data_IF_315041758461
#
_entry.id   IF_315041758461
#
_cell.length_a   1.000
_cell.length_b   1.000
_cell.length_c   1.000
_cell.angle_alpha   90.00
_cell.angle_beta   90.00
_cell.angle_gamma   90.00
#
_symmetry.space_group_name_H-M   'P 1'
#
loop_
_entity.id
_entity.type
_entity.pdbx_description
1 polymer ?
#
# COMPACT_ATOMS: atom_id res chain seq x y z
N UNK A 1 20.11 -5.93 -12.34
CA UNK A 1 19.00 -5.60 -11.76
C UNK A 1 19.79 -4.66 -10.42
N UNK A 2 20.77 -5.56 -9.59
CA UNK A 2 21.30 -4.72 -7.87
C UNK A 2 22.35 -3.32 -8.58
N UNK A 3 23.41 -3.70 -9.59
CA UNK A 3 24.15 -2.86 -9.77
C UNK A 3 23.27 -1.46 -10.63
N UNK A 4 22.29 -1.78 -11.29
CA UNK A 4 21.58 -0.85 -12.03
C UNK A 4 20.78 0.00 -11.24
N UNK A 5 20.39 -0.35 -9.82
CA UNK A 5 19.43 0.61 -9.16
C UNK A 5 20.46 1.54 -7.95
N UNK A 6 21.46 0.33 -8.13
CA UNK A 6 22.37 1.34 -7.34
C UNK A 6 23.47 2.39 -7.86
N UNK A 7 23.41 2.45 -9.54
CA UNK A 7 24.03 3.66 -10.41
C UNK A 7 22.91 4.78 -10.13
N UNK A 8 21.58 4.15 -10.35
CA UNK A 8 20.48 4.67 -10.53
C UNK A 8 20.15 5.75 -9.30
N UNK A 9 20.55 5.18 -8.26
CA UNK A 9 20.21 5.85 -6.86
C UNK A 9 21.87 6.81 -6.28
N UNK A 10 22.75 6.48 -7.24
CA UNK A 10 23.82 7.13 -6.66
C UNK A 10 23.48 8.40 -7.50
N UNK A 11 22.84 8.49 -8.91
CA UNK A 11 22.76 9.65 -9.50
C UNK A 11 21.84 10.83 -8.92
N UNK A 12 20.98 9.84 -8.44
CA UNK A 12 19.70 10.99 -8.31
C UNK A 12 19.93 11.44 -6.51
N UNK A 13 20.97 10.97 -5.26
CA UNK A 13 21.81 11.33 -4.89
C UNK A 13 22.49 12.82 -4.64
N UNK A 14 23.37 12.56 -6.13
CA UNK A 14 23.86 13.65 -6.59
C UNK A 14 23.27 14.58 -7.50
N UNK A 15 22.08 14.66 -7.75
CA UNK A 15 21.19 15.79 -8.72
C UNK A 15 20.50 16.18 -7.33
N UNK A 16 20.30 15.61 -6.24
CA UNK A 16 18.90 16.10 -5.39
C UNK A 16 20.31 17.09 -4.18
N UNK A 17 21.38 16.65 -4.39
CA UNK A 17 22.51 18.14 -4.07
C UNK A 17 22.53 18.82 -4.46
N UNK A 18 22.29 20.26 -4.09
CA UNK A 18 22.89 21.71 -5.19
C UNK A 18 23.95 21.96 -5.97
N UNK A 19 24.22 22.27 -7.10
CA UNK A 19 25.53 22.62 -7.99
C UNK A 19 26.07 24.13 -6.88
N UNK A 20 25.33 24.92 -6.46
CA UNK A 20 25.83 25.78 -6.17
C UNK A 20 26.81 25.58 -4.55
N UNK A 21 26.65 24.52 -4.71
CA UNK A 21 27.82 24.31 -3.16
C UNK A 21 29.26 23.64 -3.84
N UNK A 22 29.42 23.73 -5.26
CA UNK A 22 30.59 23.69 -5.68
C UNK A 22 31.40 22.49 -4.90
N UNK A 23 32.96 22.88 -4.74
CA UNK A 23 33.17 21.26 -4.08
C UNK A 23 32.83 20.77 -3.08
N UNK A 24 32.36 21.57 -2.14
CA UNK A 24 31.39 20.77 -1.24
C UNK A 24 30.49 19.89 -1.29
N UNK A 25 29.89 20.22 -3.11
CA UNK A 25 28.56 19.11 -3.12
C UNK A 25 29.33 17.93 -2.98
N UNK A 26 30.46 17.59 -3.83
CA UNK A 26 31.27 16.07 -3.60
C UNK A 26 31.45 15.17 -2.42
N UNK A 27 32.04 15.86 -1.38
CA UNK A 27 32.09 15.74 -0.10
C UNK A 27 31.09 15.61 0.31
N UNK A 28 29.88 16.29 0.41
CA UNK A 28 28.41 15.73 1.06
C UNK A 28 27.81 14.69 0.10
N UNK A 29 28.40 14.26 -0.80
CA UNK A 29 27.20 13.38 -1.65
C UNK A 29 28.02 11.86 -1.05
N UNK A 30 29.30 11.99 -1.42
CA UNK A 30 30.10 11.23 -0.70
C UNK A 30 30.05 10.55 0.85
N UNK A 31 29.64 11.61 1.92
CA UNK A 31 29.84 11.53 2.91
C UNK A 31 28.14 11.04 3.23
N UNK A 32 27.15 11.17 2.28
CA UNK A 32 26.24 10.80 2.16
C UNK A 32 26.09 9.30 1.95
N UNK A 33 26.38 9.12 0.88
CA UNK A 33 26.64 7.58 0.09
C UNK A 33 27.10 6.77 1.46
N UNK A 34 28.28 6.70 1.84
CA UNK A 34 28.35 6.39 3.08
C UNK A 34 27.98 5.98 3.82
N UNK A 35 26.54 6.84 4.85
CA UNK A 35 26.34 6.30 5.58
C UNK A 35 25.02 5.66 5.01
N UNK A 36 24.53 6.28 4.16
CA UNK A 36 23.43 5.35 3.30
C UNK A 36 23.37 5.12 2.07
N UNK A 37 24.43 3.29 1.25
CA UNK A 37 24.88 3.37 0.86
C UNK A 37 24.07 2.99 -0.44
N UNK A 38 22.55 2.69 -0.09
CA UNK A 38 21.16 2.07 -0.54
C UNK A 38 19.80 2.97 -0.27
N UNK A 39 19.03 3.05 -0.84
CA UNK A 39 17.41 3.46 -0.61
C UNK A 39 17.46 2.87 0.72
N UNK A 40 17.38 1.28 0.96
CA UNK A 40 16.77 0.83 2.42
C UNK A 40 17.42 1.90 3.52
N UNK A 41 18.89 2.05 3.23
CA UNK A 41 19.36 2.79 4.31
C UNK A 41 18.92 3.91 4.58
N UNK A 42 18.05 4.74 3.49
CA UNK A 42 17.78 6.11 4.10
C UNK A 42 16.35 5.63 4.75
N UNK A 43 15.50 4.57 4.49
CA UNK A 43 14.28 4.05 5.30
C UNK A 43 14.85 4.11 6.93
N UNK A 44 16.16 3.59 6.92
CA UNK A 44 15.92 2.80 8.57
C UNK A 44 16.70 3.84 9.36
N UNK A 45 16.82 5.57 8.62
CA UNK A 45 17.09 6.17 9.07
C UNK A 45 15.95 6.72 10.64
N UNK A 46 16.82 6.71 11.87
CA UNK A 46 15.94 7.56 13.12
C UNK A 46 15.52 9.28 12.51
N UNK A 47 15.35 9.67 13.83
CA UNK A 47 14.65 11.30 13.06
C UNK A 47 16.14 11.68 14.33
N UNK A 48 16.76 10.98 15.28
CA UNK A 48 18.16 11.89 15.41
C UNK A 48 19.87 11.62 14.48
N UNK A 49 19.16 10.34 13.59
CA UNK A 49 20.47 10.85 12.26
C UNK A 49 20.27 11.65 11.10
N UNK A 50 18.66 11.47 11.30
CA UNK A 50 18.10 12.09 10.01
C UNK A 50 18.69 14.45 10.69
N UNK A 51 18.83 14.77 11.64
CA UNK A 51 18.56 15.55 12.51
C UNK A 51 20.26 16.02 12.44
N UNK A 52 21.33 15.13 12.78
CA UNK A 52 22.27 15.02 12.69
C UNK A 52 23.12 15.58 10.88
N UNK A 53 22.45 14.67 9.50
CA UNK A 53 22.96 14.96 8.79
C UNK A 53 22.06 16.08 7.91
N UNK A 54 21.12 16.54 8.51
CA UNK A 54 20.98 17.75 8.24
C UNK A 54 21.44 19.21 8.82
N UNK A 55 22.41 18.97 10.06
CA UNK A 55 23.06 19.87 10.22
C UNK A 55 24.44 20.31 9.46
N UNK A 56 24.74 19.05 8.67
CA UNK A 56 26.46 18.78 7.60
C UNK A 56 25.86 19.92 6.84
N UNK A 57 25.01 20.38 5.93
CA UNK A 57 24.65 21.45 5.05
C UNK A 57 23.20 21.99 5.49
N UNK A 58 22.72 23.14 5.27
CA UNK A 58 21.30 23.63 5.39
C UNK A 58 20.55 23.07 4.31
N UNK A 59 20.96 22.28 2.93
CA UNK A 59 20.51 21.98 1.81
C UNK A 59 20.28 20.35 2.12
N UNK A 60 20.79 19.82 3.03
CA UNK A 60 20.11 18.34 3.59
C UNK A 60 18.36 18.44 4.16
N UNK A 61 18.46 19.80 4.57
CA UNK A 61 16.69 19.76 4.56
C UNK A 61 16.40 19.80 3.36
N UNK A 62 16.26 20.39 2.35
CA UNK A 62 15.48 20.11 1.12
C UNK A 62 15.64 18.85 0.58
N UNK A 63 16.98 18.22 1.05
CA UNK A 63 16.91 16.88 0.53
C UNK A 63 16.23 15.98 0.82
N UNK A 64 15.68 15.60 2.27
CA UNK A 64 14.62 15.11 3.06
C UNK A 64 13.68 15.30 2.74
N UNK A 65 13.31 16.52 2.61
CA UNK A 65 11.58 17.20 2.42
C UNK A 65 11.48 16.71 0.60
N UNK A 66 12.31 16.55 -0.29
CA UNK A 66 11.69 15.96 -2.04
C UNK A 66 12.01 14.42 -1.02
N UNK A 67 12.52 13.73 -0.66
CA UNK A 67 12.33 12.32 0.07
C UNK A 67 10.63 12.16 0.26
N UNK A 68 10.61 12.91 1.54
CA UNK A 68 8.94 12.96 1.90
C UNK A 68 7.98 13.51 1.05
N UNK A 69 8.29 14.40 0.19
CA UNK A 69 7.57 14.61 -0.53
C UNK A 69 6.92 13.68 -1.81
N UNK A 70 8.38 12.85 -2.40
CA UNK A 70 8.35 11.45 -2.92
C UNK A 70 7.36 10.90 -2.75
N UNK A 71 6.93 10.39 -1.07
CA UNK A 71 6.48 9.29 0.00
C UNK A 71 4.90 9.78 -0.13
N UNK A 72 4.66 11.33 -0.01
CA UNK A 72 3.47 11.70 -0.27
C UNK A 72 2.85 11.17 -1.87
N UNK A 73 3.40 11.76 -3.01
CA UNK A 73 3.53 11.70 -4.24
C UNK A 73 2.76 10.46 -4.04
N UNK A 74 4.33 9.05 -3.94
CA UNK A 74 3.42 7.80 -4.32
C UNK A 74 2.46 7.57 -3.28
N UNK A 75 1.79 7.92 -2.33
CA UNK A 75 1.13 7.83 -1.61
C UNK A 75 -0.27 8.86 -1.36
N UNK A 76 -0.08 9.58 -2.50
CA UNK A 76 -1.41 10.53 -3.06
C UNK A 76 -2.35 9.24 -4.27
N UNK A 77 -2.72 9.17 -3.69
CA UNK A 77 -3.47 7.40 -4.59
C UNK A 77 -4.06 7.90 -6.10
N UNK A 78 -3.31 6.86 -6.80
CA UNK A 78 -4.00 6.83 -7.75
C UNK A 78 -5.80 7.00 -7.60
N UNK A 79 -6.40 7.25 -7.59
CA UNK A 79 -8.00 7.37 -7.37
C UNK A 79 -7.82 5.49 -8.30
N UNK A 80 -8.86 5.04 -7.23
CA UNK A 80 -8.42 3.48 -7.42
C UNK A 80 -10.05 3.78 -7.44
N UNK A 81 -10.36 4.28 -9.15
CA UNK A 81 -11.83 4.96 -9.68
C UNK A 81 -11.81 3.97 -10.87
N UNK A 82 -12.70 3.07 -11.10
CA UNK A 82 -12.81 2.05 -12.40
C UNK A 82 -14.06 1.03 -11.88
N UNK A 83 -14.37 0.71 -12.97
CA UNK A 83 -15.01 -1.01 -12.82
C UNK A 83 -14.39 -1.62 -11.91
N UNK A 84 -14.92 -2.33 -11.18
CA UNK A 84 -14.75 -3.79 -10.13
C UNK A 84 -14.88 -4.76 -11.11
N UNK A 85 -15.12 -4.93 -12.57
CA UNK A 85 -15.68 -6.14 -13.24
C UNK A 85 -14.68 -7.31 -13.02
N UNK A 86 -13.55 -6.76 -13.23
CA UNK A 86 -12.43 -7.62 -13.08
C UNK A 86 -11.54 -7.92 -11.34
N UNK A 87 -11.47 -8.86 -11.30
CA UNK A 87 -10.73 -9.02 -9.52
C UNK A 87 -9.10 -8.94 -10.32
N UNK A 88 -9.13 -9.31 -11.63
CA UNK A 88 -7.61 -9.29 -12.40
C UNK A 88 -6.80 -8.04 -12.15
N UNK A 89 -7.95 -7.07 -12.27
CA UNK A 89 -7.39 -5.54 -12.80
C UNK A 89 -7.16 -4.76 -11.58
N UNK A 90 -8.25 -4.94 -10.52
CA UNK A 90 -8.18 -4.65 -9.16
C UNK A 90 -7.21 -5.02 -8.51
N UNK A 91 -6.82 -6.61 -8.24
CA UNK A 91 -5.84 -7.30 -7.77
C UNK A 91 -4.26 -7.09 -7.85
N UNK A 92 -3.98 -6.79 -9.61
CA UNK A 92 -2.89 -6.04 -9.69
C UNK A 92 -2.78 -4.45 -9.10
N UNK A 93 -3.85 -3.63 -9.33
CA UNK A 93 -3.54 -2.13 -8.33
C UNK A 93 -3.14 -2.51 -7.34
N UNK A 94 -3.79 -3.19 -6.79
CA UNK A 94 -3.71 -3.82 -4.59
C UNK A 94 -2.02 -4.16 -4.97
N UNK A 95 -1.43 -4.81 -5.46
CA UNK A 95 -0.10 -5.19 -5.53
C UNK A 95 0.75 -4.63 -5.53
N UNK A 96 0.56 -3.81 -6.69
CA UNK A 96 1.61 -2.09 -6.80
C UNK A 96 1.58 -1.34 -5.95
N UNK A 97 -0.16 -1.02 -5.25
CA UNK A 97 -0.41 -0.10 -3.88
C UNK A 97 0.19 -0.99 -3.28
N UNK A 98 0.23 -2.02 -2.59
CA UNK A 98 1.07 -2.36 -1.37
C UNK A 98 2.15 -3.26 -1.01
N UNK A 99 2.94 -2.83 -2.65
CA UNK A 99 4.65 -3.19 -2.39
C UNK A 99 5.70 -2.93 -1.50
N UNK A 100 5.26 -2.12 -1.01
CA UNK A 100 6.46 -1.27 -0.12
C UNK A 100 5.70 -1.11 1.29
N UNK A 101 4.45 -1.45 1.32
CA UNK A 101 3.97 -1.72 2.68
C UNK A 101 4.97 -2.70 3.98
N UNK A 102 4.87 -2.65 4.77
CA UNK A 102 5.64 -3.49 5.85
C UNK A 102 4.60 -3.57 7.04
N UNK A 103 3.22 -3.07 7.37
CA UNK A 103 2.77 -3.49 7.83
C UNK A 103 1.16 -3.72 7.48
N UNK A 104 0.54 -4.94 7.70
CA UNK A 104 -0.54 -5.58 7.37
C UNK A 104 -1.71 -4.36 7.52
N UNK A 105 -2.58 -4.70 6.52
CA UNK A 105 -3.76 -3.32 6.64
C UNK A 105 -5.14 -4.20 5.59
N UNK A 106 -6.01 -3.16 6.08
CA UNK A 106 -7.63 -3.90 5.32
C UNK A 106 -8.44 -2.72 4.36
N UNK A 107 -8.33 -2.64 4.03
CA UNK A 107 -8.85 -1.68 2.78
C UNK A 107 -10.20 -2.03 2.61
N UNK A 108 -11.04 -1.12 2.71
CA UNK A 108 -12.80 -1.11 2.14
C UNK A 108 -13.21 -0.59 0.40
N UNK A 109 -12.90 -1.15 -0.59
CA UNK A 109 -13.75 -0.70 -1.51
C UNK A 109 -15.41 -0.82 -1.92
N UNK A 110 -16.15 0.39 -1.82
CA UNK A 110 -17.46 0.49 -2.22
C UNK A 110 -17.41 0.74 -3.68
N UNK A 111 -18.57 0.47 -3.38
CA UNK A 111 -19.29 -0.01 -5.29
C UNK A 111 -21.05 0.88 -5.60
N UNK A 112 -20.67 0.88 -6.74
CA UNK A 112 -22.14 1.35 -7.18
C UNK A 112 -22.77 -0.06 -7.47
N UNK A 113 -24.17 0.10 -8.08
CA UNK A 113 -25.09 -1.02 -8.58
C UNK A 113 -24.52 -1.65 -9.86
N UNK A 114 -23.46 -0.61 -10.58
CA UNK A 114 -23.07 -0.97 -11.77
C UNK A 114 -21.27 -1.66 -11.45
N UNK A 115 -21.24 -2.19 -10.14
CA UNK A 115 -19.97 -2.28 -9.55
C UNK A 115 -18.84 -1.18 -9.78
N UNK A 116 -18.94 -0.23 -10.09
CA UNK A 116 -18.29 1.27 -10.28
C UNK A 116 -17.55 1.29 -8.81
N UNK A 117 -16.22 1.42 -9.05
CA UNK A 117 -15.71 1.98 -7.28
C UNK A 117 -15.38 3.44 -7.22
N UNK A 118 -17.15 3.84 -6.35
CA UNK A 118 -17.39 5.24 -5.99
C UNK A 118 -16.17 5.83 -4.35
N UNK A 119 -16.08 4.97 -3.87
CA UNK A 119 -14.80 5.42 -2.68
C UNK A 119 -14.18 4.34 -2.25
N UNK A 120 -13.02 4.63 -2.06
CA UNK A 120 -12.40 3.64 -1.26
C UNK A 120 -11.36 4.03 0.50
N UNK A 121 -11.05 3.64 1.20
CA UNK A 121 -10.31 3.40 2.54
C UNK A 121 -9.73 2.73 2.95
N UNK A 122 -8.37 2.82 3.63
CA UNK A 122 -7.85 2.10 4.65
C UNK A 122 -8.10 1.92 5.61
N UNK A 123 -8.92 1.11 6.37
CA UNK A 123 -10.10 0.67 7.45
C UNK A 123 -8.76 0.58 8.96
N UNK A 124 -7.69 0.07 8.36
CA UNK A 124 -6.84 -0.56 9.66
C UNK A 124 -5.93 -0.98 9.17
N UNK A 125 -4.63 -0.07 9.66
CA UNK A 125 -3.54 -0.85 9.90
C UNK A 125 -2.79 -1.20 11.35
N UNK A 126 -2.70 -2.73 11.07
CA UNK A 126 -2.14 -3.22 11.84
C UNK A 126 -0.74 -3.03 12.89
N UNK A 127 -0.30 -3.77 13.77
CA UNK A 127 1.06 -4.05 14.15
C UNK A 127 1.26 -4.96 15.14
N UNK A 128 1.79 -6.33 14.33
CA UNK A 128 2.38 -7.45 15.00
C UNK A 128 1.59 -8.18 15.82
N UNK A 129 -0.05 -8.49 16.11
CA UNK A 129 -1.19 -9.06 16.23
C UNK A 129 -2.20 -9.02 16.46
N UNK A 130 -3.35 -9.53 15.42
CA UNK A 130 -4.71 -9.89 15.34
C UNK A 130 -5.13 -8.55 14.91
N UNK A 131 -5.37 -8.33 13.44
CA UNK A 131 -6.38 -7.38 13.42
C UNK A 131 -7.37 -8.07 13.10
N UNK A 132 -8.30 -7.52 14.41
CA UNK A 132 -9.73 -7.69 15.20
C UNK A 132 -10.42 -6.44 14.08
N UNK A 133 -11.13 -7.09 12.86
CA UNK A 133 -11.95 -6.27 12.22
C UNK A 133 -13.32 -6.38 12.89
N UNK A 134 -13.43 -5.44 13.60
CA UNK A 134 -15.22 -5.06 13.60
C UNK A 134 -16.20 -4.86 12.21
N UNK A 135 -16.62 -5.70 12.15
CA UNK A 135 -18.17 -5.11 10.62
C UNK A 135 -18.66 -3.89 10.95
N UNK A 136 -18.89 -3.73 12.13
CA UNK A 136 -19.77 -2.36 12.60
C UNK A 136 -19.18 -1.11 11.70
N UNK A 137 -17.38 -1.01 11.57
CA UNK A 137 -17.24 -0.30 10.97
C UNK A 137 -17.09 -0.13 9.28
N UNK A 138 -16.88 -1.58 8.75
CA UNK A 138 -16.87 -1.39 7.39
C UNK A 138 -18.19 -0.95 7.02
N UNK A 139 -19.50 -1.89 7.91
CA UNK A 139 -20.81 -1.14 7.20
C UNK A 139 -21.11 -0.08 7.46
N UNK A 140 -20.68 0.55 8.67
CA UNK A 140 -20.82 2.06 8.68
C UNK A 140 -20.47 3.40 7.54
N UNK A 141 -19.16 2.62 6.91
CA UNK A 141 -18.24 3.42 6.08
C UNK A 141 -19.26 2.95 4.34
N UNK A 142 -19.30 2.09 4.61
CA UNK A 142 -20.12 1.66 3.23
C UNK A 142 -21.57 2.08 3.36
N UNK A 143 -22.24 2.24 4.04
CA UNK A 143 -23.60 2.82 4.24
C UNK A 143 -23.99 4.58 4.25
N UNK A 144 -22.70 4.92 4.88
CA UNK A 144 -22.20 6.32 4.46
C UNK A 144 -21.50 7.08 3.23
N UNK A 145 -21.41 6.20 2.29
CA UNK A 145 -20.95 5.87 0.82
C UNK A 145 -22.06 5.87 -0.34
N UNK A 146 -22.88 5.49 0.62
CA UNK A 146 -24.36 4.82 0.24
C UNK A 146 -23.94 3.56 -0.66
N UNK A 147 -23.56 2.92 -0.68
CA UNK A 147 -22.68 1.68 -1.54
C UNK A 147 -24.06 0.39 -1.94
N UNK A 148 -23.71 -0.13 -2.83
CA UNK A 148 -24.64 -1.08 -3.34
C UNK A 148 -23.75 -2.57 -3.08
N UNK A 149 -22.50 -2.26 -3.65
CA UNK A 149 -21.57 -3.55 -2.71
C UNK A 149 -20.08 -2.35 -1.83
N UNK A 150 -19.67 -3.70 -2.07
CA UNK A 150 -18.32 -3.62 -0.57
C UNK A 150 -17.08 -4.39 -2.00
N UNK A 151 -16.23 -4.87 -1.78
CA UNK A 151 -14.59 -5.11 -1.94
C UNK A 151 -13.98 -4.77 -0.47
N UNK A 152 -13.58 -6.01 0.19
CA UNK A 152 -12.29 -5.94 0.94
C UNK A 152 -10.98 -6.40 0.63
N UNK A 153 -9.77 -5.85 1.02
CA UNK A 153 -8.36 -6.03 0.49
C UNK A 153 -8.46 -5.98 1.90
N UNK A 154 -7.43 -7.27 2.11
CA UNK A 154 -6.06 -7.23 3.10
C UNK A 154 -4.57 -7.28 2.96
N UNK A 155 -4.11 -6.80 2.68
CA UNK A 155 -2.30 -7.05 2.37
C UNK A 155 -1.98 -7.92 3.46
N UNK A 156 -1.13 -8.88 3.05
CA UNK A 156 -0.09 -9.47 3.57
C UNK A 156 1.36 -9.35 3.08
N UNK A 157 2.00 -8.17 3.92
CA UNK A 157 3.71 -8.12 3.82
C UNK A 157 4.44 -9.39 4.24
N UNK A 158 4.40 -10.44 4.76
CA UNK A 158 5.03 -11.65 4.19
C UNK A 158 4.83 -12.13 2.85
N UNK A 159 3.99 -11.92 1.90
CA UNK A 159 4.00 -12.21 0.50
C UNK A 159 2.98 -13.70 0.62
N UNK A 160 2.67 -14.25 1.76
CA UNK A 160 1.52 -15.50 1.83
C UNK A 160 0.22 -14.83 1.40
N UNK A 161 -0.75 -15.53 0.26
CA UNK A 161 -1.44 -15.35 -0.02
C UNK A 161 -2.56 -16.10 -0.12
N UNK A 162 -2.42 -17.32 1.03
CA UNK A 162 -2.99 -18.40 1.41
C UNK A 162 -4.25 -17.92 2.96
N UNK A 163 -5.41 -17.85 2.15
CA UNK A 163 -6.44 -17.54 3.23
C UNK A 163 -6.05 -18.12 4.68
N UNK A 164 -6.41 -17.43 5.92
CA UNK A 164 -6.12 -17.68 7.13
C UNK A 164 -7.56 -18.67 7.25
N UNK A 165 -7.52 -19.72 8.57
CA UNK A 165 -9.13 -19.87 8.89
C UNK A 165 -9.77 -18.47 9.90
N UNK A 166 -9.23 -17.53 9.92
CA UNK A 166 -9.57 -16.39 10.63
C UNK A 166 -10.38 -15.74 9.43
N UNK A 167 -9.34 -15.65 8.57
CA UNK A 167 -9.75 -14.96 7.01
C UNK A 167 -11.25 -15.46 6.48
N UNK A 168 -11.42 -16.78 6.48
CA UNK A 168 -12.06 -17.52 6.21
C UNK A 168 -13.92 -17.03 7.17
N UNK A 169 -13.38 -16.96 8.30
CA UNK A 169 -14.56 -17.00 9.16
C UNK A 169 -14.70 -15.46 9.26
N UNK A 170 -14.03 -14.57 9.31
CA UNK A 170 -14.42 -13.37 9.19
C UNK A 170 -15.13 -13.01 7.61
N UNK A 171 -14.77 -13.33 6.46
CA UNK A 171 -15.20 -13.63 5.17
C UNK A 171 -16.73 -13.94 4.81
N UNK A 172 -17.20 -15.19 5.56
CA UNK A 172 -18.27 -15.68 5.90
C UNK A 172 -19.04 -14.46 7.06
N UNK A 173 -19.13 -13.68 8.04
CA UNK A 173 -19.62 -13.20 8.89
C UNK A 173 -20.01 -11.63 8.33
N UNK A 174 -18.77 -11.29 7.32
CA UNK A 174 -19.12 -9.91 6.17
C UNK A 174 -20.16 -10.46 5.29
N UNK A 175 -20.46 -12.00 4.81
CA UNK A 175 -20.86 -11.53 3.96
C UNK A 175 -22.50 -11.96 4.29
N UNK A 176 -23.21 -13.24 5.32
CA UNK A 176 -23.89 -12.17 5.85
C UNK A 176 -24.76 -11.20 6.78
N UNK A 177 -23.47 -10.44 6.93
CA UNK A 177 -23.45 -9.18 7.58
C UNK A 177 -24.37 -8.02 6.16
N UNK A 178 -23.67 -8.21 5.40
CA UNK A 178 -23.95 -7.60 3.75
C UNK A 178 -25.84 -8.17 3.13
N UNK A 179 -25.87 -9.39 3.44
CA UNK A 179 -26.78 -9.98 3.19
C UNK A 179 -28.50 -9.06 3.89
N UNK A 180 -28.02 -9.15 5.26
CA UNK A 180 -29.26 -8.45 6.04
C UNK A 180 -29.12 -7.16 5.45
N UNK A 181 -28.27 -6.21 5.28
CA UNK A 181 -28.57 -4.94 5.31
C UNK A 181 -28.82 -4.35 4.38
N UNK A 182 -28.69 -5.44 2.88
CA UNK A 182 -28.90 -5.09 1.62
C UNK A 182 -27.32 -4.90 0.89
N UNK A 183 -26.57 -5.06 1.30
CA UNK A 183 -25.69 -4.79 0.28
C UNK A 183 -24.87 -6.08 0.32
N UNK A 184 -24.02 -5.54 -1.15
CA UNK A 184 -23.20 -7.01 -1.79
C UNK A 184 -21.84 -7.29 -1.75
N UNK A 185 -21.30 -8.32 -0.82
CA UNK A 185 -19.64 -8.36 -0.92
C UNK A 185 -19.47 -8.84 -2.01
N UNK A 186 -18.97 -7.91 -3.10
CA UNK A 186 -18.62 -8.46 -4.53
C UNK A 186 -17.31 -8.90 -4.16
N UNK A 187 -16.50 -8.82 -3.76
CA UNK A 187 -14.91 -9.68 -3.24
C UNK A 187 -14.85 -9.52 -1.77
N UNK A 188 -13.16 -10.77 -1.53
CA UNK A 188 -12.83 -10.35 -0.84
C UNK A 188 -11.44 -10.61 -1.35
N UNK A 189 -10.23 -10.01 -0.75
CA UNK A 189 -8.85 -9.82 -1.64
C UNK A 189 -7.56 -10.23 -0.52
N UNK A 190 -7.42 -10.97 -0.66
CA UNK A 190 -5.82 -10.83 0.10
C UNK A 190 -4.49 -10.80 -0.87
N UNK A 191 -3.87 -9.56 -0.77
CA UNK A 191 -2.79 -9.52 -1.64
C UNK A 191 -1.31 -9.48 -0.86
N UNK A 192 -0.68 -10.12 -1.45
CA UNK A 192 0.62 -10.55 -1.26
C UNK A 192 1.66 -9.33 -2.45
N UNK A 193 2.87 -9.78 -1.79
CA UNK A 193 3.85 -8.82 -2.53
C UNK A 193 4.02 -8.86 -4.17
N UNK A 194 3.89 -9.72 -4.85
CA UNK A 194 4.23 -9.73 -6.06
C UNK A 194 2.34 -10.40 -7.11
N UNK A 195 1.34 -11.08 -6.15
CA UNK A 195 0.32 -11.83 -6.48
C UNK A 195 -0.55 -11.64 -5.06
N UNK A 196 -2.04 -12.14 -6.28
CA UNK A 196 -3.02 -11.68 -4.56
C UNK A 196 -4.04 -13.12 -4.85
N UNK A 197 -4.91 -12.99 -3.73
CA UNK A 197 -6.16 -13.99 -3.83
C UNK A 197 -7.49 -13.33 -3.91
N UNK A 198 -7.98 -14.05 -5.21
CA UNK A 198 -9.45 -13.57 -4.41
C UNK A 198 -10.74 -14.70 -4.47
N UNK A 199 -11.53 -14.42 -3.52
CA UNK A 199 -12.39 -15.43 -3.14
C UNK A 199 -13.37 -15.57 -4.75
N UNK A 200 -14.11 -14.49 -5.23
CA UNK A 200 -14.61 -14.32 -6.40
C UNK A 200 -14.44 -15.33 -7.46
N UNK A 201 -13.14 -15.27 -7.70
CA UNK A 201 -12.19 -15.87 -8.36
C UNK A 201 -12.23 -17.37 -8.23
N UNK A 202 -11.74 -17.78 -7.26
CA UNK A 202 -11.73 -19.28 -6.42
C UNK A 202 -12.99 -19.71 -6.62
N UNK A 203 -14.01 -18.77 -6.57
CA UNK A 203 -15.65 -19.43 -7.02
C UNK A 203 -16.03 -20.05 -7.86
N UNK A 204 -15.26 -18.72 -8.83
CA UNK A 204 -16.09 -19.31 -10.16
C UNK A 204 -15.64 -20.23 -10.72
N UNK A 205 -13.56 -20.59 -10.43
CA UNK A 205 -12.96 -21.41 -11.11
C UNK A 205 -13.67 -22.78 -10.05
N UNK A 206 -14.48 -23.03 -8.90
CA UNK A 206 -14.62 -24.08 -8.76
C UNK A 206 -16.25 -24.19 -9.24
N UNK A 207 -17.08 -23.80 -9.32
CA UNK A 207 -18.26 -23.52 -10.45
C UNK A 207 -18.03 -24.46 -11.80
N UNK A 208 -16.97 -23.72 -12.38
CA UNK A 208 -16.44 -24.41 -13.59
C UNK A 208 -15.92 -25.99 -13.96
N UNK A 209 -16.04 -25.96 -12.38
CA UNK A 209 -15.42 -27.92 -12.55
C UNK A 209 -16.28 -29.23 -11.61
N UNK A 210 -17.53 -28.21 -11.87
CA UNK A 210 -18.42 -29.39 -11.45
C UNK A 210 -19.39 -29.70 -12.69
#
# INVERSE_FOLDING_TARGET
MENEVINEYTKLVWTAIPDKLGTKKQELCQRFLRKCPNPLAIKRLSRVEKSEINEWAPEMSNFFAAIELGKIVTKSHEEIIGHAYSSIELGRKMVDHFQSEEQESVCIACTDIHNEIIDWKILFVGGGCECILYPDKIFQYALRCSAQGIIMIHNHPTGDIHPSKQDESFTRRLERGCEIIGLHLVDFMIVGRDTYHSWREASLVNELKK
#
